data_IF_528922791963
#
_entry.id   IF_528922791963
#
_cell.length_a   1.000
_cell.length_b   1.000
_cell.length_c   1.000
_cell.angle_alpha   90.00
_cell.angle_beta   90.00
_cell.angle_gamma   90.00
#
_symmetry.space_group_name_H-M   'P 1'
#
loop_
_entity.id
_entity.type
_entity.pdbx_description
1 polymer ?
#
# COMPACT_ATOMS: atom_id res chain seq x y z
N UNK A 1 -9.28 -28.91 -3.68
CA UNK A 1 -9.49 -28.09 -5.44
C UNK A 1 -8.16 -27.00 -4.75
N UNK A 2 -7.69 -26.88 -6.17
CA UNK A 2 -6.02 -26.74 -6.18
C UNK A 2 -7.09 -24.64 -6.94
N UNK A 3 -6.40 -23.91 -5.94
CA UNK A 3 -6.69 -22.63 -6.54
C UNK A 3 -5.79 -22.28 -8.00
N UNK A 4 -6.98 -22.40 -9.38
CA UNK A 4 -6.39 -22.46 -10.67
C UNK A 4 -5.60 -20.60 -10.46
N UNK A 5 -4.83 -20.46 -11.49
CA UNK A 5 -4.00 -19.23 -10.98
C UNK A 5 -4.94 -17.79 -11.17
N UNK A 6 -5.12 -16.91 -10.98
CA UNK A 6 -6.14 -15.84 -11.09
C UNK A 6 -5.52 -14.83 -11.61
N UNK A 7 -4.81 -14.87 -11.95
CA UNK A 7 -3.47 -13.74 -12.81
C UNK A 7 -3.30 -14.64 -14.17
N UNK A 8 -3.61 -13.41 -14.99
CA UNK A 8 -3.46 -13.86 -16.64
C UNK A 8 -1.98 -13.31 -16.66
N UNK A 9 -1.53 -14.05 -18.17
CA UNK A 9 -0.13 -13.93 -18.42
C UNK A 9 0.38 -13.08 -19.09
N UNK A 10 -0.94 -12.12 -20.02
CA UNK A 10 -0.78 -10.77 -20.03
C UNK A 10 -0.37 -9.83 -18.66
N UNK A 11 -1.19 -10.06 -17.70
CA UNK A 11 -0.86 -9.33 -16.28
C UNK A 11 0.63 -9.68 -15.80
N UNK A 12 0.76 -10.66 -15.83
CA UNK A 12 2.66 -10.88 -15.33
C UNK A 12 3.44 -10.83 -16.08
N UNK A 13 3.26 -10.57 -17.31
CA UNK A 13 4.13 -9.48 -18.37
C UNK A 13 4.13 -8.12 -18.80
N UNK A 14 3.33 -7.86 -17.94
CA UNK A 14 2.79 -6.32 -17.50
C UNK A 14 3.59 -6.50 -16.46
N UNK A 15 3.40 -6.50 -15.40
CA UNK A 15 4.15 -6.94 -14.04
C UNK A 15 5.90 -7.10 -14.30
N UNK A 16 5.99 -7.32 -14.96
CA UNK A 16 7.79 -8.12 -15.38
C UNK A 16 8.37 -7.16 -15.81
N UNK A 17 7.82 -6.43 -17.27
CA UNK A 17 8.18 -5.04 -17.70
C UNK A 17 7.96 -3.39 -16.38
N UNK A 18 7.03 -3.53 -15.63
CA UNK A 18 7.09 -2.77 -14.24
C UNK A 18 8.26 -3.01 -13.38
N UNK A 19 8.37 -3.87 -12.78
CA UNK A 19 9.19 -4.18 -11.84
C UNK A 19 10.66 -4.15 -12.34
N UNK A 20 10.87 -4.21 -13.89
CA UNK A 20 12.35 -4.32 -14.58
C UNK A 20 12.90 -5.79 -14.13
N UNK A 21 11.82 -7.29 -13.14
CA UNK A 21 11.83 -8.47 -13.17
C UNK A 21 10.97 -9.42 -13.28
N UNK A 22 11.21 -10.21 -13.48
CA UNK A 22 10.19 -11.70 -13.19
C UNK A 22 9.27 -11.36 -11.65
N UNK A 23 7.97 -10.74 -12.18
CA UNK A 23 7.22 -11.25 -10.52
C UNK A 23 7.70 -12.70 -9.94
N UNK A 24 7.47 -12.48 -8.46
CA UNK A 24 7.49 -13.48 -7.76
C UNK A 24 6.28 -13.77 -6.13
N UNK A 25 5.53 -14.85 -6.54
CA UNK A 25 5.18 -14.95 -5.27
C UNK A 25 3.01 -14.01 -5.85
N UNK A 26 3.04 -13.82 -6.88
CA UNK A 26 2.04 -12.84 -7.58
C UNK A 26 0.65 -14.23 -7.40
N UNK A 27 -0.18 -14.15 -6.32
CA UNK A 27 -1.71 -14.59 -6.33
C UNK A 27 -2.56 -14.10 -7.39
N UNK A 28 -2.48 -12.61 -6.99
CA UNK A 28 -4.25 -11.57 -7.85
C UNK A 28 -3.68 -10.28 -8.18
N UNK A 29 -3.98 -9.29 -8.77
CA UNK A 29 -4.03 -8.19 -9.16
C UNK A 29 -4.77 -7.30 -8.05
N UNK A 30 -4.66 -6.89 -7.20
CA UNK A 30 -5.86 -6.54 -6.12
C UNK A 30 -6.06 -5.03 -6.65
N UNK A 31 -5.09 -4.34 -7.34
CA UNK A 31 -5.83 -2.75 -8.13
C UNK A 31 -5.45 -2.67 -9.30
N UNK A 32 -6.32 -2.18 -10.23
CA UNK A 32 -5.98 -1.47 -11.59
C UNK A 32 -6.62 -0.43 -11.65
N UNK A 33 -5.26 0.63 -12.25
CA UNK A 33 -5.42 1.78 -12.81
C UNK A 33 -6.32 2.30 -13.86
N UNK A 34 -7.31 3.22 -13.94
CA UNK A 34 -8.01 3.72 -14.61
C UNK A 34 -7.96 3.02 -16.29
N UNK A 35 -6.24 3.48 -16.40
CA UNK A 35 -5.73 3.31 -17.93
C UNK A 35 -5.43 1.51 -17.57
N UNK A 36 -6.04 0.97 -16.89
CA UNK A 36 -6.33 -0.73 -17.19
C UNK A 36 -4.72 -1.70 -16.64
N UNK A 37 -3.42 -0.65 -16.21
CA UNK A 37 -2.74 -1.22 -16.06
C UNK A 37 -2.64 -2.39 -13.84
N UNK A 38 -1.97 -3.38 -14.24
CA UNK A 38 -1.34 -3.53 -12.87
C UNK A 38 -1.10 -2.44 -11.84
N UNK A 39 -1.78 -2.11 -10.94
CA UNK A 39 -0.81 -1.26 -10.36
C UNK A 39 -0.76 -1.94 -8.65
N UNK A 40 -1.24 -2.51 -8.02
CA UNK A 40 -1.41 -3.52 -6.83
C UNK A 40 -1.47 -5.01 -7.34
N UNK A 41 -0.34 -5.94 -6.92
CA UNK A 41 -0.37 -7.34 -6.61
C UNK A 41 -0.57 -8.01 -5.17
N UNK A 42 -1.69 -8.82 -4.78
CA UNK A 42 -0.93 -9.51 -3.82
C UNK A 42 -0.55 -10.23 -3.94
N UNK A 43 0.48 -10.84 -2.75
CA UNK A 43 1.73 -11.62 -2.88
C UNK A 43 1.57 -12.50 -2.25
N UNK A 44 1.89 -14.17 -2.30
CA UNK A 44 2.04 -15.48 -1.09
C UNK A 44 2.93 -14.81 0.08
N UNK A 45 2.44 -15.37 1.11
CA UNK A 45 3.30 -15.07 2.76
C UNK A 45 5.01 -16.05 2.55
N UNK A 46 5.20 -17.13 1.44
CA UNK A 46 6.54 -17.76 0.83
C UNK A 46 6.60 -17.73 -0.40
N UNK A 47 7.79 -17.29 -0.81
CA UNK A 47 8.23 -17.64 -2.23
C UNK A 47 8.29 -19.25 -2.47
N UNK A 48 8.56 -19.46 -3.61
CA UNK A 48 8.91 -20.95 -4.05
C UNK A 48 9.84 -21.62 -3.61
N UNK A 49 10.48 -20.95 -2.79
CA UNK A 49 11.91 -21.00 -2.59
C UNK A 49 11.91 -21.71 -0.71
N UNK A 50 10.40 -21.55 -0.12
CA UNK A 50 10.49 -21.23 0.88
C UNK A 50 10.67 -19.78 1.68
N UNK A 51 11.41 -18.92 1.32
CA UNK A 51 11.66 -17.94 2.04
C UNK A 51 10.37 -16.66 2.45
N UNK A 52 10.10 -16.65 3.33
CA UNK A 52 9.32 -15.52 3.78
C UNK A 52 9.37 -14.45 2.90
N UNK A 53 8.22 -13.86 2.30
CA UNK A 53 7.77 -12.79 2.14
C UNK A 53 6.81 -12.12 2.87
N UNK A 54 6.78 -11.78 3.79
CA UNK A 54 5.87 -10.62 4.84
C UNK A 54 4.36 -10.00 4.40
N UNK A 55 5.39 -9.43 2.93
CA UNK A 55 4.57 -8.46 2.38
C UNK A 55 3.42 -8.86 1.62
N UNK A 56 2.38 -8.69 2.10
CA UNK A 56 0.91 -9.16 1.44
C UNK A 56 0.57 -8.36 0.00
N UNK A 57 0.44 -6.79 0.18
CA UNK A 57 0.14 -6.22 -0.69
C UNK A 57 1.22 -5.07 -1.09
N UNK A 58 1.51 -5.25 -2.57
CA UNK A 58 2.78 -4.32 -3.55
C UNK A 58 2.50 -3.52 -4.95
N UNK A 59 3.45 -2.66 -4.65
CA UNK A 59 2.77 -1.92 -5.71
C UNK A 59 3.90 -2.09 -7.07
N UNK A 60 3.12 -2.38 -7.92
CA UNK A 60 3.90 -2.04 -9.54
C UNK A 60 3.60 -1.37 -10.48
N UNK A 61 2.95 -0.40 -10.22
CA UNK A 61 2.75 0.78 -11.40
C UNK A 61 4.03 1.80 -10.87
N UNK A 62 5.09 2.37 -11.76
CA UNK A 62 6.11 2.97 -11.95
C UNK A 62 5.72 4.35 -11.46
N UNK A 63 4.43 4.48 -11.70
CA UNK A 63 4.09 6.51 -11.43
C UNK A 63 3.98 6.23 -9.84
N UNK A 64 3.20 5.45 -9.34
CA UNK A 64 3.36 4.93 -7.56
C UNK A 64 4.11 4.85 -7.20
N UNK A 65 5.31 4.12 -7.29
CA UNK A 65 6.30 3.52 -6.90
C UNK A 65 7.29 5.04 -6.44
N UNK A 66 7.24 5.80 -7.92
CA UNK A 66 7.64 7.22 -8.03
C UNK A 66 7.04 8.09 -7.34
N UNK A 67 6.54 8.19 -6.52
CA UNK A 67 5.12 9.51 -5.90
C UNK A 67 5.36 8.55 -4.52
N UNK A 68 5.32 7.57 -4.27
CA UNK A 68 5.95 6.93 -2.83
C UNK A 68 7.13 7.51 -2.25
N UNK A 69 7.67 6.81 -3.24
CA UNK A 69 9.15 7.54 -3.07
C UNK A 69 9.47 9.09 -3.28
N UNK A 70 8.44 9.87 -3.76
CA UNK A 70 9.01 10.99 -3.84
C UNK A 70 8.30 11.72 -1.99
N UNK A 71 7.63 10.76 -1.84
CA UNK A 71 6.32 11.58 -0.25
C UNK A 71 7.43 11.04 0.97
N UNK A 72 8.24 9.41 0.63
CA UNK A 72 9.18 9.53 1.42
C UNK A 72 10.27 10.02 1.55
N UNK A 73 10.52 10.37 0.66
CA UNK A 73 11.99 11.86 0.57
C UNK A 73 11.30 12.80 1.09
N UNK A 74 10.27 13.36 1.14
CA UNK A 74 9.80 14.54 1.33
C UNK A 74 9.71 14.68 3.00
N UNK A 75 9.71 13.61 3.63
CA UNK A 75 9.59 13.72 5.30
C UNK A 75 8.02 13.37 5.95
N UNK A 76 6.88 13.03 4.95
CA UNK A 76 5.79 13.02 4.91
C UNK A 76 5.77 11.93 5.94
N UNK A 77 6.24 10.71 6.34
CA UNK A 77 6.06 9.50 7.23
C UNK A 77 7.02 10.20 8.76
N UNK A 78 7.48 10.45 8.57
CA UNK A 78 7.82 11.67 10.12
C UNK A 78 6.87 12.64 10.34
N UNK A 79 5.78 13.01 9.94
CA UNK A 79 4.88 13.97 10.00
C UNK A 79 3.86 12.92 10.53
N UNK A 80 3.17 11.54 9.78
CA UNK A 80 2.69 10.65 9.89
C UNK A 80 2.50 9.91 11.36
N UNK A 81 4.05 9.35 11.30
CA UNK A 81 4.71 9.03 12.83
C UNK A 81 4.29 10.19 14.47
N UNK A 82 4.39 11.34 13.81
CA UNK A 82 4.33 11.95 14.67
C UNK A 82 2.57 11.99 15.18
N UNK A 83 1.49 11.75 14.22
CA UNK A 83 0.36 12.16 14.48
C UNK A 83 -0.04 10.74 14.97
N UNK A 84 0.40 9.60 15.20
CA UNK A 84 -0.30 8.20 15.74
C UNK A 84 0.11 8.56 16.88
N UNK A 85 1.07 9.54 17.93
CA UNK A 85 1.48 9.40 19.04
C UNK A 85 0.75 10.54 19.81
N UNK A 86 -0.23 11.08 18.69
CA UNK A 86 -0.85 12.60 19.32
C UNK A 86 -2.14 12.11 18.93
N UNK A 87 -2.75 11.57 18.05
CA UNK A 87 -4.31 11.17 17.75
C UNK A 87 -4.43 9.80 17.90
N UNK A 88 -5.55 9.42 19.20
CA UNK A 88 -5.96 7.91 18.99
C UNK A 88 -6.50 7.37 18.83
N UNK A 89 -7.41 8.15 17.37
CA UNK A 89 -8.34 7.63 16.75
C UNK A 89 -7.33 7.27 15.82
N UNK A 90 -6.34 7.63 15.32
CA UNK A 90 -5.78 7.55 13.76
C UNK A 90 -4.90 6.17 14.83
N UNK A 91 -4.57 5.83 15.62
CA UNK A 91 -3.36 4.77 15.93
C UNK A 91 -4.00 3.81 16.29
N UNK A 92 -5.92 3.69 16.80
CA UNK A 92 -6.63 3.04 16.97
C UNK A 92 -6.87 2.19 14.98
N UNK A 93 -7.29 2.98 14.27
CA UNK A 93 -7.69 2.36 13.05
C UNK A 93 -6.08 2.00 12.44
N UNK A 94 -5.17 2.64 12.81
CA UNK A 94 -3.81 1.66 12.04
C UNK A 94 -3.57 0.52 12.66
N UNK A 95 -4.10 0.36 13.98
CA UNK A 95 -3.93 -0.98 14.82
C UNK A 95 -4.97 -2.01 14.66
N UNK A 96 -6.42 -1.49 13.86
CA UNK A 96 -7.05 -2.38 13.43
C UNK A 96 -6.73 -2.79 11.77
N UNK A 97 -6.31 -1.77 11.20
CA UNK A 97 -5.92 -2.32 9.50
C UNK A 97 -4.36 -3.17 9.95
N UNK A 98 -3.46 -3.03 10.59
CA UNK A 98 -2.35 -3.95 11.36
C UNK A 98 -3.14 -5.59 11.34
N UNK A 99 -3.97 -5.45 12.12
CA UNK A 99 -4.75 -6.94 12.62
C UNK A 99 -5.32 -7.62 11.36
N UNK A 100 -6.11 -6.74 10.87
CA UNK A 100 -7.02 -6.94 9.37
C UNK A 100 -5.57 -7.45 8.24
N UNK A 101 -4.76 -6.71 8.19
CA UNK A 101 -3.40 -7.04 7.47
C UNK A 101 -3.20 -8.60 7.58
N UNK A 102 -2.74 -8.85 8.78
CA UNK A 102 -2.18 -10.27 9.14
C UNK A 102 -3.35 -11.17 9.08
N UNK A 103 -4.53 -10.74 9.43
CA UNK A 103 -5.64 -11.96 9.59
C UNK A 103 -5.77 -12.73 7.88
N UNK A 104 -5.49 -11.27 7.00
CA UNK A 104 -5.58 -11.78 5.61
C UNK A 104 -4.66 -12.50 4.65
N UNK A 105 -3.84 -12.13 5.58
CA UNK A 105 -1.91 -12.76 5.16
C UNK A 105 -2.12 -14.12 5.47
N UNK A 106 -2.83 -14.30 7.22
CA UNK A 106 -2.16 -15.71 7.50
C UNK A 106 -3.33 -17.02 7.23
N UNK A 107 -4.82 -16.00 6.88
CA UNK A 107 -5.35 -16.91 5.93
C UNK A 107 -4.92 -17.85 4.91
N UNK A 108 -3.88 -16.75 4.30
CA UNK A 108 -3.09 -17.44 3.14
C UNK A 108 -2.27 -18.67 3.57
N UNK A 109 -1.22 -18.04 4.67
CA UNK A 109 0.12 -18.72 5.23
C UNK A 109 0.20 -18.26 6.55
N UNK A 110 0.16 -18.63 7.77
CA UNK A 110 0.84 -18.08 8.69
C UNK A 110 2.60 -18.05 8.59
N UNK A 111 2.91 -16.68 8.54
CA UNK A 111 4.55 -16.89 8.74
C UNK A 111 5.01 -17.31 10.35
N UNK A 112 3.62 -17.31 11.28
CA UNK A 112 4.60 -16.88 12.64
C UNK A 112 5.38 -16.06 13.36
N UNK A 113 4.64 -14.74 12.43
CA UNK A 113 5.09 -13.70 12.80
C UNK A 113 3.88 -12.49 12.56
N UNK A 114 4.06 -11.39 14.19
CA UNK A 114 2.84 -10.52 13.87
C UNK A 114 3.58 -9.11 13.15
N UNK A 115 4.81 -9.25 12.11
CA UNK A 115 4.88 -8.23 11.46
C UNK A 115 4.16 -8.19 10.50
N UNK A 116 3.54 -6.73 10.10
CA UNK A 116 2.97 -6.66 8.90
C UNK A 116 4.02 -5.39 8.77
N UNK A 117 4.01 -5.02 6.61
CA UNK A 117 4.30 -3.89 6.37
C UNK A 117 4.14 -2.69 6.91
N UNK A 118 5.06 -1.95 6.01
CA UNK A 118 4.75 -0.30 6.49
C UNK A 118 5.30 0.20 7.67
N UNK A 119 5.47 -0.49 8.59
CA UNK A 119 5.67 -0.46 10.11
C UNK A 119 5.00 -0.03 11.19
N UNK A 120 3.90 -0.31 10.65
CA UNK A 120 2.37 -0.95 11.22
C UNK A 120 3.01 -1.34 12.45
N UNK A 121 2.26 -1.60 13.45
CA UNK A 121 0.98 -0.36 13.95
C UNK A 121 1.39 0.83 14.52
N UNK A 122 2.96 1.19 14.67
CA UNK A 122 3.32 1.67 15.68
C UNK A 122 3.91 3.08 15.05
N UNK A 123 4.67 3.04 13.72
CA UNK A 123 4.81 3.94 13.02
C UNK A 123 4.65 3.48 11.63
N UNK A 124 5.26 4.59 10.58
CA UNK A 124 5.74 4.50 9.06
C UNK A 124 6.71 4.68 8.74
N UNK A 125 7.09 3.04 8.01
CA UNK A 125 8.47 3.21 7.91
C UNK A 125 8.46 2.62 5.93
N UNK A 126 7.67 2.75 5.41
CA UNK A 126 7.60 2.89 3.86
C UNK A 126 5.91 2.84 3.30
N UNK A 127 5.82 3.98 2.94
CA UNK A 127 4.21 4.74 1.94
C UNK A 127 3.74 3.79 0.86
N UNK A 128 5.36 3.03 0.14
CA UNK A 128 4.71 2.03 -1.10
C UNK A 128 4.20 0.73 -0.10
N UNK A 129 4.23 0.35 0.99
CA UNK A 129 2.87 -0.60 1.33
C UNK A 129 1.57 -0.09 1.58
N UNK A 130 1.89 0.82 2.47
CA UNK A 130 0.60 1.93 2.79
C UNK A 130 -0.03 2.13 1.70
N UNK A 131 0.52 2.43 0.72
CA UNK A 131 -0.74 2.96 -0.68
C UNK A 131 -1.01 1.44 -1.40
N UNK A 132 -0.47 0.82 -1.60
CA UNK A 132 -0.47 -0.62 -1.95
C UNK A 132 -1.91 -1.41 -1.02
N UNK A 133 -1.51 -0.91 0.42
CA UNK A 133 -2.68 -1.38 1.12
C UNK A 133 -4.08 -0.82 0.89
N UNK A 134 -3.89 0.51 0.81
CA UNK A 134 -5.52 1.47 0.63
C UNK A 134 -5.87 1.00 -0.79
N UNK A 135 -5.29 1.07 -1.78
CA UNK A 135 -5.47 0.72 -3.29
C UNK A 135 -6.30 -0.64 -3.55
N UNK A 136 -5.78 -1.51 -2.44
CA UNK A 136 -6.26 -3.18 -2.57
C UNK A 136 -7.66 -3.11 -1.93
N UNK A 137 -7.51 -2.30 -0.56
CA UNK A 137 -8.62 -2.55 0.37
C UNK A 137 -9.83 -1.64 0.09
N UNK A 138 -9.55 -0.18 -0.53
CA UNK A 138 -9.99 0.41 -0.68
C UNK A 138 -10.24 1.91 0.62
N UNK A 139 -10.54 2.98 0.38
CA UNK A 139 -10.57 4.12 1.24
C UNK A 139 -11.13 3.79 3.02
N UNK A 140 -10.66 4.22 3.39
CA UNK A 140 -11.30 4.08 5.50
C UNK A 140 -10.88 2.62 5.84
N UNK A 141 -9.98 2.75 5.48
CA UNK A 141 -9.45 0.46 5.99
C UNK A 141 -7.65 0.95 6.05
N UNK A 142 -7.40 1.75 5.71
CA UNK A 142 -6.03 2.37 6.49
C UNK A 142 -5.55 3.74 5.81
N UNK A 143 -6.16 4.64 6.87
CA UNK A 143 -6.05 6.04 6.73
C UNK A 143 -5.07 6.61 6.24
N UNK A 144 -4.19 6.46 6.91
CA UNK A 144 -2.59 7.10 6.28
C UNK A 144 -2.32 6.30 4.88
N UNK A 145 -2.34 5.14 4.31
CA UNK A 145 -2.39 4.65 3.46
C UNK A 145 -3.58 5.80 2.49
N UNK A 146 -4.96 5.96 2.40
CA UNK A 146 -5.88 6.92 2.09
C UNK A 146 -5.20 8.51 2.08
N UNK A 147 -4.55 8.43 3.14
CA UNK A 147 -3.76 9.84 2.84
C UNK A 147 -2.50 10.37 2.13
N UNK A 148 -1.84 9.17 1.94
CA UNK A 148 -0.70 9.21 1.01
C UNK A 148 -1.17 8.48 -0.27
N UNK A 149 -2.55 8.06 -0.80
CA UNK A 149 -3.38 8.07 -1.94
C UNK A 149 -3.57 9.81 -2.57
N UNK A 150 -4.31 9.91 -1.04
CA UNK A 150 -4.74 11.11 -1.80
C UNK A 150 -3.70 12.44 -2.16
N UNK A 151 -2.52 12.54 -1.10
CA UNK A 151 -1.58 13.33 -2.14
C UNK A 151 -0.97 12.96 -3.48
N UNK A 152 -1.14 11.89 -3.64
CA UNK A 152 -0.52 11.38 -5.08
C UNK A 152 -1.67 11.64 -6.24
N UNK A 153 -2.83 11.87 -5.66
CA UNK A 153 -3.78 11.95 -6.86
C UNK A 153 -3.99 13.84 -7.01
N UNK A 154 -3.37 14.63 -5.74
CA UNK A 154 -2.98 15.92 -6.23
C UNK A 154 -1.66 16.20 -6.28
N UNK A 155 -0.69 15.20 -6.71
CA UNK A 155 0.60 15.24 -7.65
C UNK A 155 0.48 15.11 -8.94
N UNK A 156 -0.76 15.01 -9.41
CA UNK A 156 -1.22 14.86 -10.68
C UNK A 156 -1.61 13.19 -11.28
N UNK A 157 -1.68 11.95 -10.32
CA UNK A 157 -2.23 10.79 -10.92
C UNK A 157 -3.54 10.81 -10.62
N UNK A 158 -4.54 11.50 -10.14
CA UNK A 158 -6.27 11.14 -10.22
C UNK A 158 -6.49 11.10 -11.62
N UNK A 159 -7.25 10.02 -11.68
CA UNK A 159 -7.78 9.71 -12.89
C UNK A 159 -6.75 8.82 -14.08
N UNK A 160 -5.62 8.70 -13.59
CA UNK A 160 -4.61 7.91 -14.69
C UNK A 160 -4.29 7.13 -13.87
N UNK A 161 -2.71 7.08 -12.73
CA UNK A 161 -2.26 5.87 -12.20
C UNK A 161 -4.10 5.57 -10.59
N UNK A 162 -4.57 6.58 -10.38
CA UNK A 162 -5.42 6.51 -9.24
C UNK A 162 -6.86 6.74 -9.58
N UNK A 163 -7.85 6.61 -8.53
CA UNK A 163 -9.06 6.21 -9.03
C UNK A 163 -9.37 7.75 -9.14
N UNK A 164 -10.53 8.21 -9.94
CA UNK A 164 -11.41 9.48 -9.95
C UNK A 164 -12.02 10.32 -8.76
N UNK A 165 -12.44 9.13 -8.31
CA UNK A 165 -13.68 9.53 -7.03
C UNK A 165 -12.78 8.92 -5.66
N UNK A 166 -11.18 8.94 -5.59
CA UNK A 166 -10.00 8.92 -4.45
C UNK A 166 -10.92 10.21 -3.47
N UNK A 167 -11.35 10.19 -1.83
CA UNK A 167 -11.18 11.34 -1.35
C UNK A 167 -10.35 12.22 -1.43
N UNK A 168 -10.49 13.28 -1.17
CA UNK A 168 -9.46 14.24 -1.56
C UNK A 168 -8.63 14.91 -0.12
N UNK A 169 -7.72 15.61 -0.11
CA UNK A 169 -6.89 15.96 1.25
C UNK A 169 -7.83 16.58 2.18
N UNK A 170 -8.81 17.34 1.64
CA UNK A 170 -9.84 18.06 2.31
C UNK A 170 -11.01 17.29 2.83
N UNK A 171 -11.66 16.08 2.18
CA UNK A 171 -12.18 15.13 2.63
C UNK A 171 -11.73 14.71 3.71
N UNK A 172 -10.10 14.36 3.78
CA UNK A 172 -9.73 13.33 5.02
C UNK A 172 -9.24 14.30 5.74
N UNK A 173 -9.13 15.55 5.67
CA UNK A 173 -8.11 16.63 6.93
C UNK A 173 -7.23 16.49 6.75
N UNK A 174 -6.36 15.84 6.10
CA UNK A 174 -4.67 15.53 5.85
C UNK A 174 -3.95 17.03 6.45
N UNK A 175 -3.34 16.93 8.01
CA UNK A 175 -2.57 18.30 8.19
C UNK A 175 -1.34 18.31 6.99
N UNK A 176 -1.31 19.97 7.06
CA UNK A 176 0.13 19.95 6.48
C UNK A 176 1.43 19.55 6.99
N UNK A 177 1.65 18.08 6.61
CA UNK A 177 2.36 17.33 7.24
C UNK A 177 4.09 18.24 6.85
N UNK A 178 4.33 18.95 6.13
CA UNK A 178 5.46 19.26 5.63
C UNK A 178 5.57 21.05 6.72
N UNK A 179 4.50 21.13 6.71
CA UNK A 179 4.84 22.45 7.97
C UNK A 179 4.95 22.30 9.55
N UNK A 180 4.89 21.16 9.73
CA UNK A 180 5.23 20.40 11.35
C UNK A 180 6.61 20.66 11.88
N UNK A 181 7.57 21.47 10.76
CA UNK A 181 9.41 20.94 10.84
C UNK A 181 9.48 22.53 10.87
N UNK A 182 8.73 23.43 11.71
CA UNK A 182 9.27 24.53 11.83
C UNK A 182 9.16 25.00 13.25
N UNK A 183 9.83 23.78 14.25
CA UNK A 183 9.56 23.67 16.04
C UNK A 183 11.25 23.08 16.07
#
# INVERSE_FOLDING_TARGET
MSAEQSVSQADLDAIAAQLGRPPRGVLEVSYRSPDGRPGVVKTAPRLEDGTPFPTLYYLTDPRLTAEASRQESAGIMRGMTTRLSTDPEMAANYLQAHERYLEKRNAIEDLGTDFSGGGMPERVKCLHVLMAYALAEGPGVVWLGDESVALACEAGLRGTALPADWPTPEDLGIPDYLATDAQ
#
